data_IF_109504190500
#
_entry.id   IF_109504190500
#
_cell.length_a   1.000
_cell.length_b   1.000
_cell.length_c   1.000
_cell.angle_alpha   90.00
_cell.angle_beta   90.00
_cell.angle_gamma   90.00
#
_symmetry.space_group_name_H-M   'P 1'
#
loop_
_entity.id
_entity.type
_entity.pdbx_description
1 polymer ?
#
# COMPACT_ATOMS: atom_id res chain seq x y z
N UNK A 1 -13.71 -7.88 -16.73
CA UNK A 1 -12.25 -8.88 -17.37
C UNK A 1 -11.28 -7.51 -18.21
N UNK A 2 -12.05 -6.84 -18.99
CA UNK A 2 -10.88 -6.13 -19.94
C UNK A 2 -10.55 -4.84 -18.85
N UNK A 3 -11.91 -4.32 -18.72
CA UNK A 3 -11.49 -3.17 -17.81
C UNK A 3 -10.55 -3.08 -16.54
N UNK A 4 -10.97 -4.15 -15.85
CA UNK A 4 -10.24 -4.14 -14.63
C UNK A 4 -8.83 -4.27 -14.89
N UNK A 5 -8.43 -5.29 -15.75
CA UNK A 5 -6.88 -5.22 -16.61
C UNK A 5 -6.52 -3.83 -16.92
N UNK A 6 -7.26 -2.99 -17.45
CA UNK A 6 -7.50 -1.63 -17.95
C UNK A 6 -6.47 -0.88 -17.02
N UNK A 7 -7.71 -0.89 -15.93
CA UNK A 7 -7.68 0.01 -14.96
C UNK A 7 -6.16 -0.12 -13.76
N UNK A 8 -6.15 -1.57 -13.87
CA UNK A 8 -5.08 -1.79 -13.54
C UNK A 8 -3.13 -1.47 -14.17
N UNK A 9 -3.52 -1.34 -15.06
CA UNK A 9 -2.69 -0.70 -15.87
C UNK A 9 -1.97 0.85 -15.87
N UNK A 10 -3.34 1.30 -15.93
CA UNK A 10 -3.56 3.47 -16.03
C UNK A 10 -3.02 3.58 -14.67
N UNK A 11 -3.40 2.70 -13.82
CA UNK A 11 -3.00 2.65 -12.30
C UNK A 11 -1.47 2.36 -12.30
N UNK A 12 -0.64 1.42 -12.55
CA UNK A 12 0.18 1.15 -12.50
C UNK A 12 1.59 2.70 -13.44
N UNK A 13 0.39 2.67 -14.59
CA UNK A 13 1.39 4.69 -15.60
C UNK A 13 1.12 5.33 -14.04
N UNK A 14 0.17 5.46 -13.95
CA UNK A 14 0.23 6.55 -12.55
C UNK A 14 0.67 6.86 -11.48
N UNK A 15 1.25 5.56 -10.67
CA UNK A 15 2.25 5.30 -9.58
C UNK A 15 3.49 5.60 -9.86
N UNK A 16 3.54 5.69 -11.52
CA UNK A 16 5.46 6.24 -12.17
C UNK A 16 5.10 7.86 -12.45
N UNK A 17 4.17 8.11 -13.02
CA UNK A 17 3.47 9.82 -13.53
C UNK A 17 3.53 10.73 -11.99
N UNK A 18 3.33 9.90 -10.71
CA UNK A 18 3.25 10.67 -9.39
C UNK A 18 4.42 10.53 -8.57
N UNK A 19 5.34 9.99 -9.14
CA UNK A 19 6.73 9.65 -8.77
C UNK A 19 6.64 8.41 -7.25
N UNK A 20 5.50 8.03 -6.79
CA UNK A 20 5.31 7.00 -5.68
C UNK A 20 6.81 6.01 -6.30
N UNK A 21 6.41 5.42 -7.71
CA UNK A 21 7.29 4.21 -8.01
C UNK A 21 8.05 4.79 -9.05
N UNK A 22 9.56 4.32 -9.20
CA UNK A 22 10.26 4.43 -9.93
C UNK A 22 10.89 3.02 -11.06
N UNK A 23 10.54 3.19 -12.60
CA UNK A 23 10.73 1.94 -13.12
C UNK A 23 9.94 0.92 -13.23
N UNK A 24 10.27 -0.29 -13.06
CA UNK A 24 9.15 -1.64 -12.92
C UNK A 24 9.81 -2.68 -11.54
N UNK A 25 10.32 -1.52 -10.47
CA UNK A 25 10.32 -2.01 -8.93
C UNK A 25 8.90 -2.45 -8.40
N UNK A 26 8.10 -1.48 -8.38
CA UNK A 26 6.84 -1.78 -7.29
C UNK A 26 5.68 -2.60 -8.20
N UNK A 27 4.79 -2.92 -7.81
CA UNK A 27 3.71 -3.51 -8.31
C UNK A 27 2.51 -3.45 -7.42
N UNK A 28 1.50 -3.48 -8.39
CA UNK A 28 0.01 -3.51 -8.34
C UNK A 28 -1.01 -5.01 -8.58
N UNK A 29 -1.98 -5.51 -7.82
CA UNK A 29 -2.92 -6.20 -7.86
C UNK A 29 -4.64 -5.35 -7.47
N UNK A 30 -5.23 -6.32 -8.07
CA UNK A 30 -6.80 -5.94 -7.70
C UNK A 30 -7.21 -8.01 -7.08
N UNK A 31 -7.70 -8.11 -6.26
CA UNK A 31 -8.82 -9.20 -5.93
C UNK A 31 -10.04 -8.99 -7.04
N UNK A 32 -9.64 -10.58 -7.62
CA UNK A 32 -10.20 -10.74 -8.97
C UNK A 32 -10.72 -12.40 -8.48
N UNK A 33 -12.21 -12.77 -8.82
CA UNK A 33 -12.64 -13.95 -9.02
C UNK A 33 -11.95 -14.87 -7.17
N UNK A 34 -11.68 -15.73 -7.33
CA UNK A 34 -10.84 -16.85 -6.55
C UNK A 34 -9.46 -16.24 -6.09
N UNK A 35 -9.27 -15.76 -6.98
CA UNK A 35 -7.53 -14.87 -7.03
C UNK A 35 -7.71 -13.50 -6.61
N UNK A 36 -6.27 -13.03 -8.21
CA UNK A 36 -5.93 -12.16 -8.16
C UNK A 36 -5.21 -11.62 -9.66
N UNK A 37 -5.65 -10.36 -9.86
CA UNK A 37 -5.15 -9.62 -11.18
C UNK A 37 -3.81 -8.87 -10.34
N UNK A 38 -2.55 -9.14 -11.25
CA UNK A 38 -1.44 -9.05 -10.98
C UNK A 38 -0.24 -7.91 -12.09
N UNK A 39 0.42 -7.41 -11.50
CA UNK A 39 0.97 -6.53 -12.64
C UNK A 39 2.11 -7.91 -12.85
N UNK A 40 2.52 -7.81 -14.22
CA UNK A 40 3.82 -8.66 -14.61
C UNK A 40 5.19 -8.56 -14.09
N UNK A 41 6.09 -9.33 -13.46
CA UNK A 41 7.41 -9.29 -13.39
C UNK A 41 8.40 -8.53 -14.54
N UNK A 42 8.65 -7.15 -14.09
CA UNK A 42 10.03 -6.75 -14.78
C UNK A 42 9.89 -5.46 -15.92
N UNK A 43 8.64 -5.68 -16.39
CA UNK A 43 7.80 -5.14 -17.39
C UNK A 43 7.75 -3.49 -17.29
N UNK A 44 7.96 -2.36 -18.05
CA UNK A 44 7.48 -1.17 -18.17
C UNK A 44 5.93 -1.10 -18.24
N UNK A 45 5.78 -0.13 -17.35
CA UNK A 45 4.44 -0.06 -16.93
C UNK A 45 3.47 0.74 -18.59
N UNK A 46 4.35 1.69 -19.09
CA UNK A 46 3.53 2.19 -20.35
C UNK A 46 3.48 1.04 -21.73
N UNK A 47 3.90 -0.19 -21.23
CA UNK A 47 4.22 -0.91 -22.33
C UNK A 47 3.17 -2.04 -22.93
N UNK A 48 2.65 -2.34 -21.17
CA UNK A 48 1.91 -3.09 -20.63
C UNK A 48 0.58 -2.97 -21.49
N UNK A 49 0.28 -4.55 -22.32
CA UNK A 49 -1.43 -4.89 -22.46
C UNK A 49 -1.94 -5.36 -21.94
N UNK A 50 -3.37 -5.71 -21.99
CA UNK A 50 -4.56 -6.56 -21.25
C UNK A 50 -3.76 -7.92 -20.86
N UNK A 51 -3.41 -8.34 -22.24
CA UNK A 51 -3.03 -10.16 -21.75
C UNK A 51 -1.68 -9.86 -21.17
N UNK A 52 -0.62 -8.93 -20.90
CA UNK A 52 0.31 -9.26 -19.58
C UNK A 52 0.36 -9.00 -17.99
N UNK A 53 -1.23 -8.77 -17.32
CA UNK A 53 -1.71 -9.07 -16.68
C UNK A 53 -1.87 -10.36 -16.31
N UNK A 54 -1.18 -10.72 -15.16
CA UNK A 54 -1.26 -12.29 -14.37
C UNK A 54 -2.55 -12.31 -14.17
N UNK A 55 -3.36 -13.66 -13.99
CA UNK A 55 -4.06 -13.86 -12.81
C UNK A 55 -3.05 -14.84 -12.09
N UNK A 56 -3.31 -14.43 -11.04
CA UNK A 56 -2.70 -15.48 -9.82
C UNK A 56 -4.18 -16.48 -9.17
N UNK A 57 -4.43 -17.90 -8.99
CA UNK A 57 -5.76 -18.41 -8.23
C UNK A 57 -5.20 -18.19 -6.82
N UNK A 58 -6.43 -18.03 -6.19
CA UNK A 58 -6.66 -18.89 -4.65
C UNK A 58 -5.42 -19.92 -4.22
N UNK A 59 -5.13 -20.54 -4.69
CA UNK A 59 -3.80 -21.58 -4.78
C UNK A 59 -2.14 -20.91 -4.88
N UNK A 60 -2.06 -19.82 -5.42
CA UNK A 60 -1.20 -19.62 -5.75
C UNK A 60 -0.40 -19.25 -7.05
N UNK A 61 -1.17 -21.12 -8.18
CA UNK A 61 -0.95 -21.06 -9.34
C UNK A 61 -1.16 -19.72 -10.59
N UNK A 62 -0.15 -19.21 -11.27
CA UNK A 62 -0.17 -18.30 -12.33
C UNK A 62 -0.81 -18.91 -13.57
N UNK A 63 -1.71 -18.01 -14.32
CA UNK A 63 -1.91 -18.49 -15.47
C UNK A 63 -2.15 -17.33 -16.47
N UNK A 64 -1.64 -17.31 -17.66
CA UNK A 64 -1.27 -16.55 -18.68
C UNK A 64 0.03 -16.30 -19.38
N UNK A 65 0.32 -15.82 -20.10
CA UNK A 65 1.90 -16.08 -20.72
C UNK A 65 2.96 -15.00 -20.23
N UNK A 66 2.47 -14.41 -19.14
CA UNK A 66 3.39 -13.40 -18.56
C UNK A 66 3.74 -14.75 -17.12
N UNK A 67 5.33 -14.16 -16.28
CA UNK A 67 5.05 -14.82 -14.84
C UNK A 67 4.59 -13.14 -14.17
N UNK A 68 4.00 -13.72 -13.15
CA UNK A 68 3.59 -12.18 -12.26
C UNK A 68 4.99 -11.72 -11.32
N UNK A 69 4.41 -10.39 -10.85
CA UNK A 69 5.42 -9.99 -10.04
C UNK A 69 6.23 -10.94 -9.36
N UNK A 70 7.31 -10.69 -8.91
CA UNK A 70 8.61 -11.71 -8.15
C UNK A 70 7.58 -11.59 -6.74
N UNK A 71 6.94 -10.49 -6.62
CA UNK A 71 6.43 -10.58 -4.96
C UNK A 71 4.82 -10.73 -4.58
N UNK A 72 4.17 -11.68 -5.66
CA UNK A 72 2.99 -11.63 -6.11
C UNK A 72 2.55 -12.12 -4.88
N UNK A 73 3.62 -13.12 -3.58
CA UNK A 73 3.43 -13.80 -2.41
C UNK A 73 2.81 -13.27 -1.64
N UNK A 74 3.10 -12.13 -1.40
CA UNK A 74 2.96 -10.81 0.12
C UNK A 74 1.35 -10.53 -0.63
N UNK A 75 1.26 -10.33 -2.37
CA UNK A 75 -0.03 -10.39 -2.32
C UNK A 75 -1.15 -10.82 -2.21
N UNK A 76 -0.69 -12.10 -2.06
CA UNK A 76 -1.29 -13.12 -2.40
C UNK A 76 -1.81 -13.26 -0.99
N UNK A 77 -0.69 -13.45 -0.34
CA UNK A 77 -1.19 -13.62 1.18
C UNK A 77 -2.05 -12.91 2.39
N UNK A 78 -1.91 -11.64 2.13
CA UNK A 78 -2.57 -10.32 2.37
C UNK A 78 -4.54 -10.90 2.04
N UNK A 79 -4.49 -10.91 0.22
CA UNK A 79 -5.85 -11.51 0.15
C UNK A 79 -6.09 -12.48 0.54
N UNK A 80 -5.30 -13.53 1.20
CA UNK A 80 -5.98 -14.46 2.04
C UNK A 80 -6.43 -14.17 3.50
N UNK A 81 -5.36 -13.37 4.03
CA UNK A 81 -5.96 -12.74 5.16
C UNK A 81 -6.86 -12.02 5.64
N UNK A 82 -7.13 -11.49 4.62
CA UNK A 82 -7.73 -9.75 4.42
C UNK A 82 -8.80 -9.35 3.91
N UNK A 83 -10.04 -10.07 3.99
CA UNK A 83 -11.17 -9.44 3.11
C UNK A 83 -11.58 -8.39 2.97
N UNK A 84 -10.91 -7.28 3.81
CA UNK A 84 -11.36 -5.87 3.61
C UNK A 84 -10.60 -5.12 2.68
N UNK A 85 -9.16 -6.31 1.80
CA UNK A 85 -8.55 -5.90 1.24
C UNK A 85 -9.12 -6.16 -0.30
N UNK A 86 -9.19 -5.28 -1.33
CA UNK A 86 -9.59 -5.09 -2.48
C UNK A 86 -8.72 -4.82 -3.77
N UNK A 87 -7.83 -4.29 -3.26
CA UNK A 87 -6.38 -3.23 -3.82
C UNK A 87 -5.15 -3.59 -2.86
N UNK A 88 -4.22 -3.65 -3.46
CA UNK A 88 -2.89 -4.05 -3.11
C UNK A 88 -2.51 -2.90 -3.87
N UNK A 89 -1.10 -1.99 -3.56
CA UNK A 89 0.14 -1.46 -3.88
C UNK A 89 1.47 -1.64 -3.38
N UNK A 90 2.34 -1.82 -4.14
CA UNK A 90 4.13 -2.29 -3.67
C UNK A 90 4.80 -1.19 -4.16
N UNK A 91 5.40 -0.29 -3.75
CA UNK A 91 6.51 0.81 -4.64
C UNK A 91 7.69 1.11 -3.34
N UNK A 92 8.04 1.90 -3.59
CA UNK A 92 9.77 2.01 -3.65
C UNK A 92 9.42 3.83 -3.21
N UNK A 93 8.65 4.48 -2.97
CA UNK A 93 8.91 5.87 -2.40
C UNK A 93 10.18 6.19 -1.74
N UNK A 94 10.52 7.44 -2.01
CA UNK A 94 12.11 8.06 -1.65
C UNK A 94 12.13 7.98 -0.15
N UNK A 95 11.32 9.02 0.41
CA UNK A 95 10.99 8.84 2.21
C UNK A 95 10.43 7.98 3.09
N UNK A 96 9.58 7.24 2.32
CA UNK A 96 9.33 6.06 2.80
C UNK A 96 10.57 4.96 2.97
N UNK A 97 11.24 4.32 2.04
CA UNK A 97 12.53 4.15 2.12
C UNK A 97 13.50 4.22 2.76
N UNK A 98 13.61 5.85 3.03
CA UNK A 98 14.95 6.22 3.43
C UNK A 98 14.28 5.89 5.46
N UNK A 99 13.12 5.60 5.50
CA UNK A 99 12.59 5.47 7.28
C UNK A 99 12.38 3.87 7.30
N UNK A 100 12.41 3.16 6.00
CA UNK A 100 12.53 1.24 5.58
C UNK A 100 13.95 1.12 6.60
N UNK A 101 15.31 1.63 5.51
CA UNK A 101 16.02 1.62 5.82
C UNK A 101 16.88 1.82 7.15
N UNK A 102 15.93 3.02 7.88
CA UNK A 102 16.63 2.79 9.20
C UNK A 102 15.67 2.22 10.08
N UNK A 103 14.74 1.12 9.75
CA UNK A 103 13.71 0.30 10.25
C UNK A 103 12.80 0.96 11.36
N UNK A 104 13.03 2.35 10.50
CA UNK A 104 11.76 3.46 11.57
C UNK A 104 10.36 3.06 10.98
N UNK A 105 9.54 3.23 12.07
CA UNK A 105 7.93 3.51 12.10
C UNK A 105 8.06 4.69 11.54
N UNK A 106 6.61 5.20 11.38
CA UNK A 106 5.75 6.47 11.33
C UNK A 106 5.31 6.69 12.44
N UNK A 107 5.64 7.23 13.72
CA UNK A 107 4.71 7.57 14.64
C UNK A 107 3.47 8.09 14.40
N UNK A 108 3.01 8.36 15.43
CA UNK A 108 1.95 9.89 15.88
C UNK A 108 2.46 11.39 15.99
N UNK A 109 2.98 11.50 14.86
CA UNK A 109 3.44 12.80 14.91
C UNK A 109 2.74 13.74 14.75
N UNK A 110 1.30 12.96 13.47
CA UNK A 110 0.71 14.12 12.69
C UNK A 110 -0.46 13.13 13.17
N UNK A 111 -2.05 13.83 12.77
CA UNK A 111 -2.99 12.79 13.08
C UNK A 111 -3.10 12.30 12.08
N UNK A 112 -3.02 12.62 10.81
CA UNK A 112 -3.18 11.71 9.01
C UNK A 112 -2.35 10.24 9.58
N UNK A 113 -1.48 9.93 9.81
CA UNK A 113 -1.04 8.72 10.44
C UNK A 113 -2.41 7.80 10.89
N UNK A 114 -3.37 8.74 11.08
CA UNK A 114 -5.45 7.65 10.76
C UNK A 114 -5.22 7.24 10.12
N UNK A 115 -5.07 7.76 8.75
CA UNK A 115 -5.41 7.16 7.48
C UNK A 115 -5.05 5.59 7.00
N UNK A 116 -3.51 5.31 7.53
CA UNK A 116 -3.09 4.08 7.49
C UNK A 116 -3.81 2.85 8.73
N UNK A 117 -5.00 3.73 9.45
CA UNK A 117 -6.00 2.83 9.86
C UNK A 117 -5.44 2.49 11.32
N UNK A 118 -4.48 2.71 12.13
CA UNK A 118 -4.45 2.88 13.13
C UNK A 118 -3.47 4.44 13.71
N UNK A 119 -2.46 3.80 14.80
CA UNK A 119 -1.90 4.80 15.80
C UNK A 119 -0.59 5.49 15.04
N UNK A 120 -0.22 4.36 14.31
CA UNK A 120 1.08 4.26 13.61
C UNK A 120 1.59 3.73 12.43
N UNK A 121 2.35 3.89 11.48
CA UNK A 121 2.60 3.47 10.33
C UNK A 121 4.07 2.32 10.71
N UNK A 122 3.52 1.04 11.12
CA UNK A 122 5.21 -0.11 11.56
C UNK A 122 6.04 -0.08 10.13
N UNK A 123 6.81 -0.80 10.51
CA UNK A 123 7.80 -0.65 9.66
C UNK A 123 8.04 -2.50 9.83
N UNK A 124 7.67 -3.54 8.70
CA UNK A 124 8.13 -4.49 8.96
C UNK A 124 9.40 -5.51 8.74
N UNK A 125 10.02 -5.86 9.62
CA UNK A 125 11.45 -6.58 9.36
C UNK A 125 11.63 -7.12 8.17
N UNK A 126 13.11 -6.90 7.95
CA UNK A 126 13.51 -6.84 6.62
C UNK A 126 13.69 -8.77 6.58
N UNK A 127 12.97 -9.32 5.44
CA UNK A 127 13.71 -10.59 4.84
C UNK A 127 14.01 -10.10 3.30
N UNK A 128 14.31 -11.31 2.66
CA UNK A 128 14.53 -11.37 1.25
C UNK A 128 12.85 -10.69 0.53
N UNK A 129 12.93 -10.32 -0.31
CA UNK A 129 11.87 -10.41 -1.28
C UNK A 129 11.22 -11.60 -2.26
N UNK A 130 10.37 -11.35 -2.20
CA UNK A 130 9.74 -12.96 -2.62
C UNK A 130 9.52 -13.87 -2.09
N UNK A 131 10.00 -13.93 -0.84
CA UNK A 131 9.91 -15.21 0.51
C UNK A 131 8.66 -15.42 1.26
N UNK A 132 8.66 -16.38 2.22
CA UNK A 132 7.61 -16.52 2.42
C UNK A 132 7.80 -15.70 4.16
N UNK A 133 9.09 -15.37 4.00
CA UNK A 133 9.39 -15.03 5.73
C UNK A 133 9.37 -13.28 5.79
N UNK A 134 9.31 -12.61 4.42
CA UNK A 134 8.96 -11.35 4.15
C UNK A 134 7.51 -11.05 4.31
N UNK A 135 6.73 -12.71 3.49
CA UNK A 135 5.23 -12.08 3.62
C UNK A 135 4.46 -12.08 5.09
N UNK A 136 4.88 -13.07 5.69
CA UNK A 136 4.87 -12.66 7.63
C UNK A 136 5.02 -11.71 7.98
N UNK A 137 6.06 -10.95 7.63
CA UNK A 137 6.27 -10.21 8.35
C UNK A 137 5.57 -8.65 7.86
N UNK A 138 5.13 -8.65 7.17
CA UNK A 138 4.15 -7.83 6.46
C UNK A 138 2.70 -7.62 6.88
N UNK A 139 2.36 -9.33 6.77
CA UNK A 139 1.32 -9.65 7.05
C UNK A 139 0.97 -8.96 8.94
N UNK A 140 2.03 -9.40 9.67
CA UNK A 140 2.26 -9.02 10.74
C UNK A 140 2.09 -7.49 11.04
N UNK A 141 2.80 -6.64 10.76
CA UNK A 141 2.75 -5.36 10.25
C UNK A 141 1.55 -4.69 9.91
N UNK A 142 0.85 -5.40 8.95
CA UNK A 142 -0.56 -5.15 8.59
C UNK A 142 -1.63 -5.48 9.58
N UNK A 143 -1.35 -5.99 10.91
CA UNK A 143 -2.62 -6.20 11.86
C UNK A 143 -3.45 -4.65 12.12
N UNK A 144 -4.69 -4.82 11.93
CA UNK A 144 -5.24 -3.18 12.44
C UNK A 144 -4.79 -1.93 11.76
N UNK A 145 -4.27 -2.11 10.57
CA UNK A 145 -3.32 -1.46 9.71
C UNK A 145 -3.72 -1.32 8.28
N UNK A 146 -3.76 -0.56 7.28
CA UNK A 146 -3.50 0.11 5.76
C UNK A 146 -2.37 0.11 5.13
N UNK A 147 -1.86 0.32 5.34
CA UNK A 147 -0.12 0.59 5.13
C UNK A 147 1.02 0.17 6.02
N UNK A 148 2.47 -0.31 5.66
CA UNK A 148 3.34 -0.68 6.42
C UNK A 148 4.71 -0.19 5.68
N UNK A 149 5.98 -0.08 5.97
CA UNK A 149 7.02 0.14 5.72
C UNK A 149 7.34 -1.30 5.74
N UNK A 150 8.24 -2.03 4.70
CA UNK A 150 9.28 -2.89 5.06
C UNK A 150 10.71 -2.88 5.16
N UNK A 151 11.48 -2.89 6.19
CA UNK A 151 12.61 -2.51 6.49
C UNK A 151 13.63 -2.68 5.21
N UNK A 152 14.08 -1.87 4.87
CA UNK A 152 15.39 -2.22 3.84
C UNK A 152 14.55 -2.22 2.18
N UNK A 153 13.28 -1.68 2.25
CA UNK A 153 13.00 -1.99 1.21
C UNK A 153 11.72 -1.14 0.56
N UNK A 154 11.01 -0.88 0.98
CA UNK A 154 9.84 0.25 0.51
C UNK A 154 8.46 0.30 1.66
N UNK A 155 7.22 0.50 1.23
CA UNK A 155 6.12 0.83 1.37
C UNK A 155 5.00 -0.37 0.55
N UNK A 156 4.22 -0.80 1.67
CA UNK A 156 2.71 -1.37 0.74
C UNK A 156 1.45 -1.21 1.67
N UNK A 157 0.66 -0.78 0.26
CA UNK A 157 -0.74 -0.31 0.82
C UNK A 157 -1.89 -1.24 0.33
N UNK A 158 -2.96 -1.85 1.26
CA UNK A 158 -3.94 -2.43 0.77
C UNK A 158 -5.47 -1.26 1.04
N UNK A 159 -6.26 -1.23 0.19
CA UNK A 159 -7.47 -0.47 -0.08
C UNK A 159 -8.92 -1.30 -0.40
N UNK A 160 -9.95 -0.36 -0.50
CA UNK A 160 -10.89 -1.05 -1.93
C UNK A 160 -10.84 -0.76 -3.29
N UNK A 161 -10.18 -0.05 -3.37
CA UNK A 161 -9.88 -0.31 -5.18
C UNK A 161 -8.99 0.71 -5.29
N UNK A 162 -7.56 0.34 -6.31
CA UNK A 162 -6.77 1.10 -6.90
C UNK A 162 -6.40 2.54 -6.65
N UNK A 163 -7.32 3.32 -6.86
CA UNK A 163 -7.11 5.01 -6.63
C UNK A 163 -7.15 5.21 -5.18
N UNK A 164 -7.53 4.80 -4.12
CA UNK A 164 -7.16 4.79 -3.14
C UNK A 164 -6.30 3.93 -2.26
N UNK A 165 -5.44 2.61 -2.63
CA UNK A 165 -4.66 2.67 -2.49
C UNK A 165 -3.32 3.55 -3.04
N UNK A 166 -3.91 3.70 -4.66
CA UNK A 166 -2.69 5.28 -4.58
C UNK A 166 -2.92 6.52 -3.76
N UNK A 167 -3.87 6.57 -3.52
CA UNK A 167 -3.99 8.07 -2.82
C UNK A 167 -3.03 7.82 -1.33
N UNK A 168 -3.59 6.30 -0.33
CA UNK A 168 -2.83 6.25 0.86
C UNK A 168 -1.73 6.11 0.62
N UNK A 169 -0.52 5.57 -0.97
CA UNK A 169 0.76 5.26 -0.57
C UNK A 169 1.18 6.77 -1.03
N UNK A 170 0.31 7.84 -1.74
CA UNK A 170 0.67 9.54 -1.76
C UNK A 170 1.19 9.76 -0.10
N UNK A 171 -0.11 9.37 0.36
CA UNK A 171 -0.53 9.95 1.78
C UNK A 171 0.61 9.79 2.78
N UNK A 172 1.23 8.60 2.74
CA UNK A 172 2.02 7.81 3.30
C UNK A 172 3.61 7.85 3.19
N UNK A 173 3.74 8.59 2.01
CA UNK A 173 5.02 9.28 1.39
C UNK A 173 5.24 10.73 2.15
N UNK A 174 4.02 11.61 1.94
CA UNK A 174 3.98 12.67 2.54
C UNK A 174 4.14 13.23 3.93
N UNK A 175 3.37 12.01 4.62
CA UNK A 175 3.77 11.63 6.12
C UNK A 175 5.47 11.48 6.40
N UNK A 176 5.80 10.41 5.72
CA UNK A 176 7.12 10.20 5.78
C UNK A 176 8.29 11.53 5.16
N UNK A 177 7.97 11.88 4.10
CA UNK A 177 8.70 13.49 4.29
C UNK A 177 8.69 14.41 5.24
N UNK A 178 7.58 14.52 5.80
CA UNK A 178 7.07 15.69 6.67
C UNK A 178 7.97 15.21 7.94
N UNK A 179 7.83 13.81 8.36
CA UNK A 179 8.28 13.41 9.63
C UNK A 179 9.98 13.53 9.39
N UNK A 180 10.73 13.16 8.39
CA UNK A 180 11.94 13.07 8.02
C UNK A 180 12.54 14.78 8.19
N UNK A 181 11.79 15.82 7.73
CA UNK A 181 11.69 17.31 7.51
C UNK A 181 11.59 17.25 9.03
N UNK A 182 10.85 17.04 10.23
CA UNK A 182 10.60 17.78 11.73
C UNK A 182 11.73 16.84 12.28
N UNK A 183 12.68 15.71 11.82
CA UNK A 183 13.50 15.00 12.37
C UNK A 183 14.77 16.09 12.32
N UNK A 184 14.99 16.45 11.27
CA UNK A 184 16.30 17.57 10.83
C UNK A 184 16.51 19.14 11.35
N UNK A 185 14.87 19.37 11.74
CA UNK A 185 14.68 20.81 12.30
C UNK A 185 14.61 20.40 14.24
N UNK A 186 14.05 19.48 14.82
CA UNK A 186 13.89 19.45 15.90
C UNK A 186 13.20 17.85 16.65
N UNK A 187 12.92 17.65 17.57
CA UNK A 187 12.13 16.58 17.56
C UNK A 187 10.09 16.65 17.77
N UNK A 188 9.66 15.68 16.94
CA UNK A 188 8.52 16.01 16.55
C UNK A 188 7.42 15.69 17.73
N UNK A 189 6.59 16.64 18.36
CA UNK A 189 5.53 15.99 19.10
C UNK A 189 4.82 14.91 18.63
N UNK A 190 4.45 13.71 19.85
CA UNK A 190 3.86 12.67 19.80
C UNK A 190 2.66 12.65 20.11
N UNK A 191 1.50 12.81 19.62
CA UNK A 191 -0.02 12.74 20.06
C UNK A 191 -0.08 11.90 20.72
N UNK A 192 -0.86 11.55 21.75
CA UNK A 192 -1.03 10.48 22.63
C UNK A 192 -2.52 9.45 22.04
N UNK A 193 -2.71 8.15 22.45
CA UNK A 193 -2.91 7.15 22.21
C UNK A 193 -4.57 7.95 21.89
N UNK A 194 -4.87 8.51 23.32
CA UNK A 194 -6.58 9.12 23.42
C UNK A 194 -6.91 10.25 22.33
N UNK A 195 -6.20 10.87 21.69
CA UNK A 195 -6.12 11.65 20.65
C UNK A 195 -6.37 10.80 19.57
N UNK A 196 -5.40 9.73 19.43
CA UNK A 196 -5.24 9.32 17.97
C UNK A 196 -6.72 8.85 17.83
N UNK A 197 -7.18 8.02 18.94
CA UNK A 197 -8.15 7.11 19.09
C UNK A 197 -9.99 8.07 18.77
N UNK A 198 -9.35 9.48 19.25
CA UNK A 198 -10.38 10.72 18.74
C UNK A 198 -10.49 10.53 16.98
N UNK A 199 -9.43 10.75 16.70
CA UNK A 199 -8.95 11.10 14.94
C UNK A 199 -9.36 9.84 14.09
N UNK A 200 -9.07 8.09 14.83
CA UNK A 200 -9.28 7.45 14.00
C UNK A 200 -11.41 7.80 14.09
N UNK A 201 -11.95 7.76 15.00
CA UNK A 201 -13.40 7.70 15.11
C UNK A 201 -13.50 8.97 14.01
N UNK A 202 -12.92 9.71 14.26
CA UNK A 202 -13.58 11.13 12.78
C UNK A 202 -13.03 10.54 11.26
N UNK A 203 -12.26 9.80 11.13
CA UNK A 203 -11.96 8.81 10.38
C UNK A 203 -12.82 8.04 9.55
N UNK A 204 -13.96 7.74 10.26
CA UNK A 204 -14.74 6.55 9.85
C UNK A 204 -16.47 7.60 9.04
N UNK A 205 -16.17 8.42 9.28
CA UNK A 205 -17.01 9.54 8.61
C UNK A 205 -16.56 10.92 7.75
N UNK A 206 -15.21 10.76 7.89
CA UNK A 206 -14.53 11.91 6.67
C UNK A 206 -14.81 11.38 5.22
N UNK A 207 -14.88 12.42 4.75
CA UNK A 207 -14.83 12.61 3.28
C UNK A 207 -17.02 12.15 2.73
N UNK A 208 -17.59 11.20 3.84
CA UNK A 208 -18.87 11.22 3.68
C UNK A 208 -19.61 12.60 3.61
N UNK A 209 -20.26 13.18 2.42
CA UNK A 209 -21.05 14.51 2.07
C UNK A 209 -22.65 13.52 2.61
N UNK A 210 -22.99 14.19 3.45
CA UNK A 210 -24.62 13.77 3.40
C UNK A 210 -25.39 14.83 1.96
N UNK A 211 -25.41 14.47 1.50
CA UNK A 211 -26.27 15.01 0.37
C UNK A 211 -27.91 15.20 0.52
N UNK A 212 -28.81 14.93 1.47
CA UNK A 212 -29.58 15.45 2.18
C UNK A 212 -29.72 16.05 3.30
N UNK A 213 -29.68 17.15 2.92
CA UNK A 213 -29.46 18.11 4.20
C UNK A 213 -30.70 18.27 5.25
N UNK A 214 -30.05 17.10 6.05
CA UNK A 214 -31.11 17.23 7.43
C UNK A 214 -29.81 17.32 8.27
N UNK A 215 -29.16 18.62 8.22
CA UNK A 215 -28.54 19.07 9.87
C UNK A 215 -29.77 19.74 10.85
N UNK A 216 -29.59 19.26 11.81
CA UNK A 216 -29.92 19.40 13.10
C UNK A 216 -28.86 19.52 13.65
#
# INVERSE_FOLDING_TARGET
MADARQHLIESAVQMNRCGINQGTSGNLSIRHESGMLITPSGMPYATLELADIVFVDGYGAHHGPRLPSSEWRIHHDIYQARADAAAILHAHPTDCAALACLNEPIPAFHYMVAVAGGRDIRCAPYATFGTQDLSDHVLKALQDRKACLMANHGLICLADDLDQALALAIEVEQLAQTYIHCLSVGKPVILDDKEMDRVLLKFKSYGVQDIDGSAE
#
